data_IF_726649924533
#
_entry.id   IF_726649924533
#
_cell.length_a   1.000
_cell.length_b   1.000
_cell.length_c   1.000
_cell.angle_alpha   90.00
_cell.angle_beta   90.00
_cell.angle_gamma   90.00
#
_symmetry.space_group_name_H-M   'P 1'
#
loop_
_entity.id
_entity.type
_entity.pdbx_description
1 polymer ?
#
# COMPACT_ATOMS: atom_id res chain seq x y z
N UNK A 1 -12.23 28.90 72.90
CA UNK A 1 -12.43 30.44 73.61
C UNK A 1 -13.69 30.56 74.90
N UNK A 2 -15.11 30.32 74.06
CA UNK A 2 -15.83 30.20 74.68
C UNK A 2 -16.28 28.73 75.70
N UNK A 3 -15.59 27.73 75.65
CA UNK A 3 -15.24 27.02 76.63
C UNK A 3 -14.03 27.12 78.03
N UNK A 4 -13.60 28.11 77.97
CA UNK A 4 -12.60 28.67 78.73
C UNK A 4 -13.07 29.59 79.74
N UNK A 5 -14.37 30.48 79.35
CA UNK A 5 -14.95 30.94 79.92
C UNK A 5 -16.08 30.53 80.87
N UNK A 6 -16.04 29.98 80.70
CA UNK A 6 -16.94 28.50 81.23
C UNK A 6 -16.43 28.11 82.93
N UNK A 7 -15.49 28.17 82.48
CA UNK A 7 -14.15 27.55 83.79
C UNK A 7 -14.32 28.50 85.14
N UNK A 8 -14.64 29.85 84.45
CA UNK A 8 -14.40 30.75 85.48
C UNK A 8 -15.45 30.62 86.55
N UNK A 9 -14.82 30.53 88.20
CA UNK A 9 -16.23 30.88 89.21
C UNK A 9 -16.80 32.00 88.92
N UNK A 10 -18.02 32.35 88.33
CA UNK A 10 -18.78 33.37 87.98
C UNK A 10 -19.61 33.45 89.21
N UNK A 11 -19.68 32.68 90.19
CA UNK A 11 -20.67 32.51 91.47
C UNK A 11 -19.86 33.87 92.49
N UNK A 12 -18.76 33.86 92.29
CA UNK A 12 -17.96 34.83 93.31
C UNK A 12 -17.66 36.34 92.53
N UNK A 13 -18.05 36.69 91.84
CA UNK A 13 -17.89 37.63 90.94
C UNK A 13 -19.32 38.76 91.22
N UNK A 14 -18.55 40.13 91.34
CA UNK A 14 -19.80 41.27 91.65
C UNK A 14 -21.30 41.09 90.40
N UNK A 15 -21.92 42.02 90.61
CA UNK A 15 -22.84 41.48 89.18
C UNK A 15 -22.71 42.33 87.98
N UNK A 16 -21.76 43.53 88.38
CA UNK A 16 -21.44 43.98 87.23
C UNK A 16 -20.24 43.12 85.98
N UNK A 17 -19.28 42.40 86.70
CA UNK A 17 -18.70 41.18 86.25
C UNK A 17 -19.28 40.35 85.62
N UNK A 18 -20.35 40.01 86.29
CA UNK A 18 -21.61 38.84 85.66
C UNK A 18 -21.95 38.93 84.19
N UNK A 19 -22.22 40.30 84.42
CA UNK A 19 -23.13 40.70 83.25
C UNK A 19 -22.43 40.92 82.00
N UNK A 20 -20.57 41.37 82.38
CA UNK A 20 -20.07 41.58 80.97
C UNK A 20 -19.35 40.36 80.72
N UNK A 21 -19.05 39.21 82.09
CA UNK A 21 -19.23 38.11 81.47
C UNK A 21 -20.08 37.14 80.19
N UNK A 22 -20.89 37.41 81.15
CA UNK A 22 -22.32 36.57 79.54
C UNK A 22 -22.38 37.31 78.54
N UNK A 23 -22.63 38.87 78.65
CA UNK A 23 -22.39 39.58 77.08
C UNK A 23 -21.22 38.96 76.43
N UNK A 24 -19.98 39.15 76.81
CA UNK A 24 -18.77 38.66 76.18
C UNK A 24 -19.24 37.08 75.39
N UNK A 25 -19.30 36.15 76.42
CA UNK A 25 -20.11 34.65 76.19
C UNK A 25 -20.80 34.90 74.99
N UNK A 26 -21.83 35.00 74.97
CA UNK A 26 -23.12 35.80 73.72
C UNK A 26 -22.52 36.34 72.62
N UNK A 27 -21.49 37.63 72.93
CA UNK A 27 -20.71 37.53 71.68
C UNK A 27 -19.72 36.68 70.81
N UNK A 28 -19.00 36.37 71.41
CA UNK A 28 -18.08 35.28 70.83
C UNK A 28 -18.85 33.67 70.55
N UNK A 29 -20.46 33.21 70.99
CA UNK A 29 -21.13 32.18 70.15
C UNK A 29 -21.48 32.79 69.25
N UNK A 30 -21.69 34.20 69.18
CA UNK A 30 -22.56 34.38 68.08
C UNK A 30 -21.31 34.73 66.69
N UNK A 31 -20.27 35.36 67.28
CA UNK A 31 -19.22 35.28 66.05
C UNK A 31 -18.73 33.94 65.62
N UNK A 32 -18.32 32.78 67.25
CA UNK A 32 -18.36 31.49 66.17
C UNK A 32 -19.24 30.75 65.20
N UNK A 33 -20.88 31.37 65.22
CA UNK A 33 -22.01 30.58 64.61
C UNK A 33 -21.79 31.36 63.40
N UNK A 34 -21.40 32.73 63.15
CA UNK A 34 -21.21 32.96 61.84
C UNK A 34 -19.90 32.70 60.84
N UNK A 35 -18.70 32.35 61.51
CA UNK A 35 -17.44 31.47 61.00
C UNK A 35 -17.51 30.42 61.03
N UNK A 36 -18.70 29.33 61.62
CA UNK A 36 -18.98 28.45 61.59
C UNK A 36 -18.68 27.68 60.02
N UNK A 37 -19.04 28.09 58.71
CA UNK A 37 -19.17 27.34 57.72
C UNK A 37 -17.83 28.25 56.76
N UNK A 38 -16.52 27.27 57.00
CA UNK A 38 -15.31 27.03 56.49
C UNK A 38 -15.50 26.76 54.81
N UNK A 39 -15.35 27.60 54.29
CA UNK A 39 -14.79 27.05 52.65
C UNK A 39 -13.47 26.83 52.55
N UNK A 40 -13.28 25.35 51.99
CA UNK A 40 -11.56 24.72 51.73
C UNK A 40 -11.36 25.88 50.24
N UNK A 41 -9.77 26.47 50.54
CA UNK A 41 -9.05 27.35 49.58
C UNK A 41 -8.76 26.77 48.57
N UNK A 42 -9.65 26.59 47.65
CA UNK A 42 -9.10 26.29 46.31
C UNK A 42 -7.68 26.74 45.05
N UNK A 43 -7.05 26.28 44.91
CA UNK A 43 -6.37 26.69 43.51
C UNK A 43 -7.11 27.64 42.49
N UNK A 44 -6.75 28.41 42.35
CA UNK A 44 -6.95 28.95 40.81
C UNK A 44 -7.13 27.98 40.05
N UNK A 45 -8.89 27.51 39.29
CA UNK A 45 -8.78 26.87 37.46
C UNK A 45 -8.27 27.30 36.63
N UNK A 46 -7.19 26.60 36.15
CA UNK A 46 -6.70 26.92 34.87
C UNK A 46 -7.31 26.45 33.62
N UNK A 47 -8.09 26.80 32.78
CA UNK A 47 -8.31 26.67 31.10
C UNK A 47 -7.29 26.00 30.97
N UNK A 48 -7.86 24.61 29.99
CA UNK A 48 -7.02 23.82 29.24
C UNK A 48 -6.91 24.60 27.81
N UNK A 49 -5.68 24.99 27.17
CA UNK A 49 -5.91 25.34 25.82
C UNK A 49 -6.39 24.15 24.78
N UNK A 50 -6.80 24.68 23.77
CA UNK A 50 -7.49 23.64 22.66
C UNK A 50 -6.00 23.18 21.81
N UNK A 51 -5.99 22.43 21.56
CA UNK A 51 -5.20 21.62 19.87
C UNK A 51 -4.70 21.91 19.45
N UNK A 52 -3.73 22.69 18.63
CA UNK A 52 -3.55 23.19 17.40
C UNK A 52 -4.39 22.36 16.12
N UNK A 53 -5.16 23.20 15.64
CA UNK A 53 -5.47 22.48 13.94
C UNK A 53 -4.57 22.95 12.93
N UNK A 54 -4.28 21.85 12.47
CA UNK A 54 -3.32 22.21 11.12
C UNK A 54 -4.01 22.20 9.96
N UNK A 55 -3.31 23.08 8.86
CA UNK A 55 -4.79 23.00 7.58
C UNK A 55 -3.95 21.20 6.43
N UNK A 56 -5.16 21.08 6.05
CA UNK A 56 -4.20 19.98 5.26
C UNK A 56 -3.39 20.19 3.84
N UNK A 57 -2.69 19.29 3.35
CA UNK A 57 -1.97 19.65 2.46
C UNK A 57 -2.40 18.81 0.97
N UNK A 58 -3.31 19.28 0.35
CA UNK A 58 -3.59 18.73 -0.86
C UNK A 58 -3.45 19.84 -2.05
N UNK A 59 -3.82 19.43 -3.39
CA UNK A 59 -3.33 20.20 -4.87
C UNK A 59 -4.93 20.46 -5.00
N UNK A 60 -5.74 21.46 -5.32
CA UNK A 60 -6.92 21.80 -5.91
C UNK A 60 -6.92 21.49 -7.10
N UNK A 61 -6.07 21.54 -8.03
CA UNK A 61 -6.03 20.82 -9.47
C UNK A 61 -6.04 19.41 -9.19
N UNK A 62 -6.26 18.56 -8.52
CA UNK A 62 -5.49 17.64 -8.26
C UNK A 62 -6.14 16.53 -9.70
N UNK A 63 -5.43 15.48 -10.57
CA UNK A 63 -5.97 14.86 -11.78
C UNK A 63 -5.08 13.71 -11.51
N UNK A 64 -6.06 12.55 -10.80
CA UNK A 64 -5.66 10.75 -10.47
C UNK A 64 -4.45 10.38 -11.87
N UNK A 65 -4.83 10.87 -13.02
CA UNK A 65 -3.81 9.94 -14.47
C UNK A 65 -1.90 11.17 -14.37
N UNK A 66 -1.91 12.17 -13.65
CA UNK A 66 -0.87 13.21 -13.30
C UNK A 66 -0.38 12.51 -11.85
N UNK A 67 1.08 12.16 -12.21
CA UNK A 67 1.71 11.83 -11.03
C UNK A 67 2.23 13.61 -10.47
N UNK A 68 1.71 13.34 -8.91
CA UNK A 68 1.82 14.05 -8.01
C UNK A 68 2.96 14.98 -7.96
N UNK A 69 3.91 14.36 -8.84
CA UNK A 69 6.16 15.01 -8.81
C UNK A 69 6.02 15.45 -9.84
N UNK A 70 4.85 15.79 -10.79
CA UNK A 70 5.24 16.79 -11.78
C UNK A 70 5.09 18.44 -11.17
N UNK A 71 4.37 18.55 -10.01
CA UNK A 71 3.98 19.84 -9.55
C UNK A 71 4.99 20.31 -8.95
N UNK A 72 5.83 19.66 -8.09
CA UNK A 72 6.56 20.44 -7.57
C UNK A 72 7.63 21.16 -8.52
N UNK A 73 7.94 22.47 -8.60
CA UNK A 73 9.12 23.38 -9.42
C UNK A 73 10.54 23.22 -8.69
N UNK A 74 10.31 22.50 -7.31
CA UNK A 74 11.81 22.24 -6.91
C UNK A 74 12.29 20.84 -7.68
N UNK A 75 11.73 20.20 -8.31
CA UNK A 75 12.11 18.68 -8.54
C UNK A 75 12.66 18.12 -10.07
N UNK A 76 12.64 19.54 -10.89
CA UNK A 76 11.89 19.16 -12.53
C UNK A 76 13.03 18.16 -12.67
N UNK A 77 14.02 18.08 -12.52
CA UNK A 77 15.68 17.80 -13.30
C UNK A 77 15.60 15.82 -12.77
N UNK A 78 14.96 15.73 -11.60
CA UNK A 78 14.67 14.45 -11.25
C UNK A 78 13.28 13.81 -11.71
N UNK A 79 12.19 14.19 -12.00
CA UNK A 79 11.17 14.18 -12.64
C UNK A 79 10.98 13.65 -13.66
N UNK A 80 11.79 14.57 -14.41
CA UNK A 80 12.09 14.72 -16.25
C UNK A 80 13.00 13.08 -16.28
N UNK A 81 14.04 13.27 -15.74
CA UNK A 81 14.59 11.73 -15.79
C UNK A 81 13.69 10.31 -15.71
N UNK A 82 12.93 10.48 -14.65
CA UNK A 82 11.75 9.64 -14.29
C UNK A 82 11.19 9.34 -16.07
N UNK A 83 10.48 10.24 -15.90
CA UNK A 83 9.75 10.59 -17.74
C UNK A 83 10.76 10.06 -18.80
N UNK A 84 11.67 10.43 -18.86
CA UNK A 84 12.79 9.77 -19.60
C UNK A 84 13.15 8.07 -19.30
N UNK A 85 13.33 7.36 -18.41
CA UNK A 85 13.74 6.23 -17.95
C UNK A 85 12.43 5.55 -18.42
N UNK A 86 11.26 5.72 -17.93
CA UNK A 86 9.35 5.12 -18.47
C UNK A 86 9.43 5.17 -19.86
N UNK A 87 9.61 6.47 -20.68
CA UNK A 87 9.88 6.25 -21.74
C UNK A 87 10.77 5.22 -22.64
N UNK A 88 12.33 5.23 -22.18
CA UNK A 88 12.91 4.36 -22.63
C UNK A 88 12.45 2.84 -22.58
N UNK A 89 12.14 2.79 -21.15
CA UNK A 89 11.93 1.21 -20.77
C UNK A 89 10.26 0.71 -21.80
N UNK A 90 9.53 1.84 -21.81
CA UNK A 90 8.43 1.18 -23.01
C UNK A 90 8.70 0.98 -24.52
N UNK A 91 10.04 1.85 -24.66
CA UNK A 91 10.24 1.62 -26.24
C UNK A 91 10.94 0.93 -26.04
N UNK A 92 11.89 0.74 -25.72
CA UNK A 92 12.83 -0.95 -25.06
C UNK A 92 12.30 -2.25 -25.12
N UNK A 93 10.66 -2.08 -24.22
CA UNK A 93 10.13 -3.14 -24.26
C UNK A 93 9.35 -3.48 -25.61
N UNK A 94 8.91 -2.51 -26.24
CA UNK A 94 7.86 -2.57 -27.57
C UNK A 94 9.15 -3.38 -28.50
N UNK A 95 9.98 -2.69 -28.88
CA UNK A 95 11.35 -2.78 -30.02
C UNK A 95 11.57 -4.76 -29.13
N UNK A 96 11.99 -4.91 -28.26
CA UNK A 96 11.90 -6.43 -27.73
C UNK A 96 10.77 -7.61 -28.62
N UNK A 97 9.89 -6.87 -28.26
CA UNK A 97 8.39 -7.56 -28.46
C UNK A 97 8.31 -7.56 -30.04
N UNK A 98 8.59 -7.17 -30.80
CA UNK A 98 8.65 -6.79 -32.20
C UNK A 98 9.49 -7.53 -32.24
N UNK A 99 11.20 -7.98 -32.65
CA UNK A 99 11.70 -8.18 -32.76
C UNK A 99 11.87 -10.40 -32.16
N UNK A 100 11.05 -10.27 -31.33
CA UNK A 100 10.26 -11.97 -30.81
C UNK A 100 9.57 -12.56 -31.66
N UNK A 101 8.36 -11.17 -32.43
CA UNK A 101 7.79 -11.92 -33.40
C UNK A 101 8.28 -12.27 -34.23
N UNK A 102 9.03 -10.84 -35.12
CA UNK A 102 9.94 -11.29 -36.49
C UNK A 102 10.35 -12.71 -36.24
N UNK A 103 11.77 -13.09 -35.02
CA UNK A 103 11.91 -14.26 -34.80
C UNK A 103 11.37 -15.35 -34.51
N UNK A 104 9.99 -15.19 -34.81
CA UNK A 104 9.06 -16.37 -34.52
C UNK A 104 8.47 -16.76 -36.12
N UNK A 105 8.40 -15.54 -36.33
CA UNK A 105 7.52 -15.29 -38.10
C UNK A 105 8.54 -16.27 -38.86
N UNK A 106 9.96 -15.85 -39.34
CA UNK A 106 11.28 -16.37 -39.04
C UNK A 106 11.35 -17.83 -39.03
N UNK A 107 11.14 -18.25 -38.21
CA UNK A 107 11.38 -19.52 -37.62
C UNK A 107 10.66 -20.52 -38.81
N UNK A 108 8.82 -20.01 -38.01
CA UNK A 108 7.93 -20.70 -38.82
C UNK A 108 8.17 -21.54 -40.26
N UNK A 109 8.41 -19.51 -41.25
CA UNK A 109 8.54 -19.52 -42.17
C UNK A 109 9.96 -20.82 -42.66
N UNK A 110 10.85 -20.82 -42.02
CA UNK A 110 11.67 -21.66 -42.34
C UNK A 110 11.62 -23.13 -42.24
N UNK A 111 10.60 -23.51 -41.14
CA UNK A 111 10.22 -24.71 -41.08
C UNK A 111 9.10 -25.56 -42.20
N UNK A 112 8.38 -24.34 -42.35
CA UNK A 112 7.59 -24.41 -43.51
C UNK A 112 7.83 -24.81 -45.13
N UNK A 113 9.49 -24.40 -44.91
CA UNK A 113 10.41 -24.51 -46.47
C UNK A 113 10.81 -25.77 -46.43
N UNK A 114 11.47 -26.06 -44.85
CA UNK A 114 12.37 -27.70 -44.82
C UNK A 114 11.26 -28.29 -44.88
N UNK A 115 10.43 -28.37 -44.23
CA UNK A 115 9.14 -29.15 -44.50
C UNK A 115 8.33 -29.81 -45.74
N UNK A 116 8.42 -28.81 -46.76
CA UNK A 116 8.29 -28.64 -48.67
C UNK A 116 9.47 -29.05 -49.10
N UNK A 117 10.18 -28.85 -48.88
CA UNK A 117 11.38 -29.56 -49.33
C UNK A 117 11.74 -31.12 -49.05
N UNK A 118 11.57 -31.46 -47.70
CA UNK A 118 11.42 -32.61 -47.21
C UNK A 118 10.27 -33.74 -47.80
N UNK A 119 8.90 -33.01 -47.92
CA UNK A 119 8.29 -33.29 -48.67
C UNK A 119 8.30 -34.17 -50.20
N UNK A 120 9.07 -33.06 -51.04
CA UNK A 120 9.49 -33.46 -52.32
C UNK A 120 10.09 -34.28 -52.43
N UNK A 121 11.74 -34.17 -51.49
CA UNK A 121 12.86 -35.43 -51.76
C UNK A 121 12.08 -36.52 -51.65
N UNK A 122 11.41 -37.29 -50.04
CA UNK A 122 10.41 -38.19 -49.98
C UNK A 122 9.89 -38.92 -51.24
N UNK A 123 9.09 -37.94 -51.66
CA UNK A 123 8.21 -38.07 -52.66
C UNK A 123 8.80 -38.94 -54.12
N UNK A 124 10.05 -37.81 -54.74
CA UNK A 124 11.21 -38.37 -55.72
C UNK A 124 12.02 -39.53 -54.96
N UNK A 125 12.53 -39.84 -54.22
CA UNK A 125 12.76 -40.62 -53.95
C UNK A 125 11.83 -42.09 -53.69
N UNK A 126 10.98 -41.92 -53.43
CA UNK A 126 9.78 -42.84 -52.92
C UNK A 126 9.32 -43.49 -54.46
N UNK A 127 9.43 -42.43 -55.50
CA UNK A 127 8.98 -42.61 -56.75
C UNK A 127 9.87 -43.77 -57.50
N UNK A 128 11.30 -43.01 -57.14
CA UNK A 128 11.91 -43.60 -58.07
C UNK A 128 12.61 -45.25 -57.35
N UNK A 129 12.09 -45.22 -56.46
CA UNK A 129 12.14 -46.71 -55.85
C UNK A 129 11.16 -47.71 -56.26
N UNK A 130 10.04 -47.28 -56.06
CA UNK A 130 8.64 -47.27 -57.11
C UNK A 130 9.28 -48.10 -58.40
N UNK A 131 9.74 -47.37 -59.15
CA UNK A 131 10.37 -47.75 -60.74
C UNK A 131 11.55 -48.32 -60.62
N UNK A 132 12.62 -48.17 -59.86
CA UNK A 132 13.30 -49.25 -59.64
C UNK A 132 12.68 -50.79 -59.34
N UNK A 133 11.88 -50.62 -58.36
CA UNK A 133 11.20 -52.23 -58.11
C UNK A 133 10.75 -52.97 -59.10
N UNK A 134 9.87 -51.93 -59.86
CA UNK A 134 9.43 -52.66 -61.45
C UNK A 134 10.20 -53.19 -62.24
N UNK A 135 11.21 -52.23 -62.45
CA UNK A 135 12.41 -52.81 -62.80
C UNK A 135 13.31 -54.30 -62.68
N UNK A 136 12.98 -54.54 -61.74
CA UNK A 136 13.24 -55.66 -60.98
C UNK A 136 12.66 -56.56 -60.94
N UNK A 137 11.18 -56.74 -60.91
CA UNK A 137 10.09 -57.44 -61.27
C UNK A 137 9.89 -57.89 -62.97
N UNK A 138 10.29 -57.15 -63.68
CA UNK A 138 10.10 -57.29 -65.15
C UNK A 138 11.52 -58.37 -65.03
N UNK A 139 12.45 -57.70 -64.67
CA UNK A 139 14.09 -58.75 -65.12
C UNK A 139 13.43 -59.86 -64.50
N UNK A 140 13.12 -60.11 -63.58
CA UNK A 140 12.93 -61.66 -62.58
C UNK A 140 11.65 -62.42 -63.58
N UNK A 141 10.91 -61.11 -64.11
CA UNK A 141 10.19 -62.41 -64.95
C UNK A 141 10.27 -62.61 -66.42
N UNK A 142 10.98 -61.47 -67.26
CA UNK A 142 11.79 -62.25 -67.83
C UNK A 142 13.17 -62.93 -68.07
N UNK A 143 14.02 -63.42 -67.03
CA UNK A 143 14.08 -64.22 -66.44
C UNK A 143 13.90 -65.68 -66.33
N UNK A 144 12.89 -65.93 -65.71
CA UNK A 144 11.98 -66.98 -65.68
C UNK A 144 11.14 -67.55 -67.48
N UNK A 145 10.94 -66.55 -67.80
CA UNK A 145 10.31 -66.77 -68.90
C UNK A 145 11.41 -66.98 -70.61
N UNK A 146 12.41 -66.95 -69.76
CA UNK A 146 13.77 -67.57 -70.84
C UNK A 146 14.16 -68.89 -70.19
N UNK A 147 14.14 -69.11 -69.60
CA UNK A 147 14.41 -70.64 -68.65
C UNK A 147 12.57 -71.45 -69.02
N UNK A 148 11.93 -71.32 -69.28
CA UNK A 148 10.76 -72.16 -69.49
C UNK A 148 10.90 -72.72 -70.51
N UNK A 149 10.90 -74.38 -70.54
CA UNK A 149 10.99 -75.22 -72.03
C UNK A 149 10.09 -74.64 -72.73
N UNK A 150 10.36 -74.23 -74.00
CA UNK A 150 9.34 -74.25 -75.14
C UNK A 150 8.72 -75.24 -75.32
N UNK A 151 7.33 -75.20 -75.21
CA UNK A 151 6.75 -76.82 -76.21
C UNK A 151 6.39 -77.10 -77.29
#
# INVERSE_FOLDING_TARGET
LAELLKRLPSQRYPQSLQASLSELQACIAAECAKNSNLTQLQKQKQQKKMLEMLEPRFEENFDAERSRKVNIAKEGKTAENKLLKRKYKKEMRGAMRELRKDNQFIAKEKRSEIEANDRMRRKKTKDLMHSLQGQESEYKKNFYMKQAPRR
#
